data_IF_671413189031
#
_entry.id   IF_671413189031
#
_cell.length_a   1.000
_cell.length_b   1.000
_cell.length_c   1.000
_cell.angle_alpha   90.00
_cell.angle_beta   90.00
_cell.angle_gamma   90.00
#
_symmetry.space_group_name_H-M   'P 1'
#
loop_
_entity.id
_entity.type
_entity.pdbx_description
1 polymer ?
#
# COMPACT_ATOMS: atom_id res chain seq x y z
N UNK A 1 -66.31 42.68 20.02
CA UNK A 1 -65.73 42.47 19.10
C UNK A 1 -64.44 42.32 19.41
N UNK A 2 -63.79 42.44 19.75
CA UNK A 2 -62.48 42.45 19.81
C UNK A 2 -61.80 40.94 20.56
N UNK A 3 -62.32 40.12 21.23
CA UNK A 3 -62.38 38.80 21.81
C UNK A 3 -62.45 38.10 20.40
N UNK A 4 -63.18 38.01 18.98
CA UNK A 4 -63.68 37.15 18.48
C UNK A 4 -62.65 37.45 17.33
N UNK A 5 -62.15 38.50 17.26
CA UNK A 5 -60.97 38.65 15.94
C UNK A 5 -59.97 38.10 16.19
N UNK A 6 -59.87 37.87 17.48
CA UNK A 6 -58.05 37.30 17.93
C UNK A 6 -58.16 35.86 17.61
N UNK A 7 -59.00 35.38 18.15
CA UNK A 7 -59.45 33.57 17.89
C UNK A 7 -59.56 33.20 16.95
N UNK A 8 -60.51 33.63 15.78
CA UNK A 8 -60.20 33.58 14.56
C UNK A 8 -58.96 33.35 13.53
N UNK A 9 -58.04 34.83 13.92
CA UNK A 9 -56.61 35.17 13.57
C UNK A 9 -56.36 33.80 13.99
N UNK A 10 -55.94 33.35 15.61
CA UNK A 10 -54.84 32.14 15.87
C UNK A 10 -54.97 30.86 15.07
N UNK A 11 -56.76 30.72 15.36
CA UNK A 11 -57.04 29.09 14.61
C UNK A 11 -56.80 29.52 12.98
N UNK A 12 -56.82 30.54 12.07
CA UNK A 12 -56.11 30.53 11.07
C UNK A 12 -54.64 30.43 10.72
N UNK A 13 -53.71 30.33 11.53
CA UNK A 13 -52.48 29.99 11.87
C UNK A 13 -51.99 28.82 12.06
N UNK A 14 -53.06 28.27 12.79
CA UNK A 14 -52.79 26.40 13.27
C UNK A 14 -52.93 26.19 11.99
N UNK A 15 -53.53 25.97 11.16
CA UNK A 15 -54.54 25.46 9.62
C UNK A 15 -53.01 25.45 8.52
N UNK A 16 -52.64 25.89 8.95
CA UNK A 16 -51.15 26.20 7.85
C UNK A 16 -50.02 25.37 7.95
N UNK A 17 -50.18 24.51 9.20
CA UNK A 17 -48.74 23.94 9.12
C UNK A 17 -49.05 22.22 8.82
N UNK A 18 -49.52 22.13 7.63
CA UNK A 18 -49.48 20.52 7.35
C UNK A 18 -48.02 20.23 6.42
N UNK A 19 -47.21 19.82 7.66
CA UNK A 19 -45.94 19.48 7.22
C UNK A 19 -46.04 18.30 6.06
N UNK A 20 -45.77 18.56 4.97
CA UNK A 20 -45.61 17.38 3.89
C UNK A 20 -44.20 16.55 4.12
N UNK A 21 -44.00 14.94 4.20
CA UNK A 21 -43.36 14.31 4.09
C UNK A 21 -42.78 14.83 2.92
N UNK A 22 -41.20 15.08 2.84
CA UNK A 22 -40.55 15.46 1.14
C UNK A 22 -40.53 14.08 1.07
N UNK A 23 -40.64 14.06 -0.40
CA UNK A 23 -40.44 13.50 -1.65
C UNK A 23 -39.33 13.18 -2.58
N UNK A 24 -38.47 12.43 -1.89
CA UNK A 24 -37.01 12.58 -2.44
C UNK A 24 -36.96 12.43 -4.40
N UNK A 25 -37.69 11.52 -4.65
CA UNK A 25 -37.80 11.30 -5.99
C UNK A 25 -38.98 12.23 -6.83
N UNK A 26 -39.62 12.91 -6.40
CA UNK A 26 -40.31 13.49 -7.08
C UNK A 26 -40.13 14.63 -8.34
N UNK A 27 -38.69 14.62 -8.07
CA UNK A 27 -38.17 15.79 -9.28
C UNK A 27 -37.79 14.68 -10.49
N UNK A 28 -37.38 13.32 -10.27
CA UNK A 28 -37.49 12.20 -10.96
C UNK A 28 -38.78 11.94 -11.58
N UNK A 29 -40.01 12.30 -11.59
CA UNK A 29 -41.15 11.68 -11.93
C UNK A 29 -41.61 10.80 -11.15
N UNK A 30 -40.91 10.43 -10.03
CA UNK A 30 -41.25 8.93 -9.16
C UNK A 30 -41.84 9.47 -8.00
N UNK A 31 -43.36 9.03 -7.79
CA UNK A 31 -43.87 8.75 -6.26
C UNK A 31 -43.81 7.39 -5.73
N UNK A 32 -42.73 7.41 -4.77
CA UNK A 32 -43.05 6.27 -4.08
C UNK A 32 -43.58 6.37 -2.60
N UNK A 33 -44.43 5.27 -2.05
CA UNK A 33 -44.21 5.41 -0.98
C UNK A 33 -43.33 5.37 0.60
N UNK A 34 -43.21 6.46 1.08
CA UNK A 34 -42.04 6.64 1.82
C UNK A 34 -42.09 6.09 3.25
N UNK A 35 -41.54 4.79 3.42
CA UNK A 35 -41.78 4.57 4.51
C UNK A 35 -41.21 4.85 5.47
N UNK A 36 -41.80 5.38 6.41
CA UNK A 36 -41.33 6.41 7.63
C UNK A 36 -41.99 5.52 8.60
N UNK A 37 -41.15 5.70 10.09
CA UNK A 37 -41.26 4.95 11.22
C UNK A 37 -42.46 4.76 11.35
N UNK A 38 -43.43 5.75 11.57
CA UNK A 38 -44.69 6.14 11.79
C UNK A 38 -45.55 6.40 10.70
N UNK A 39 -45.46 5.32 9.44
CA UNK A 39 -45.88 6.03 7.97
C UNK A 39 -46.81 6.97 7.84
N UNK A 40 -46.08 8.16 8.26
CA UNK A 40 -46.54 9.38 8.27
C UNK A 40 -47.46 10.11 9.18
N UNK A 41 -47.76 9.46 10.02
CA UNK A 41 -48.15 10.10 11.53
C UNK A 41 -47.80 10.89 12.35
N UNK A 42 -46.46 11.07 12.23
CA UNK A 42 -45.93 11.54 13.82
C UNK A 42 -44.48 12.58 12.15
N UNK A 43 -43.95 13.92 12.65
CA UNK A 43 -43.29 14.47 11.81
C UNK A 43 -42.31 13.49 12.52
N UNK A 44 -41.23 13.61 11.43
CA UNK A 44 -40.04 12.48 11.92
C UNK A 44 -38.74 13.54 11.35
N UNK A 45 -38.33 14.61 12.45
CA UNK A 45 -37.11 15.35 11.99
C UNK A 45 -35.90 14.58 12.10
N UNK A 46 -34.75 14.24 10.69
CA UNK A 46 -33.55 13.46 11.01
C UNK A 46 -32.47 14.33 11.45
N UNK A 47 -32.36 15.23 12.55
CA UNK A 47 -31.48 16.39 12.31
C UNK A 47 -29.97 15.81 13.34
N UNK A 48 -29.60 14.82 12.58
CA UNK A 48 -28.43 14.27 12.95
C UNK A 48 -27.11 13.83 12.05
N UNK A 49 -27.52 13.85 11.06
CA UNK A 49 -27.02 12.46 9.30
C UNK A 49 -25.35 13.50 9.29
N UNK A 50 -25.25 14.50 10.21
CA UNK A 50 -24.01 15.04 9.42
C UNK A 50 -22.73 14.83 10.27
N UNK A 51 -22.74 14.59 11.70
CA UNK A 51 -21.68 13.72 12.78
C UNK A 51 -22.06 12.47 12.40
N UNK A 52 -20.92 11.73 12.42
CA UNK A 52 -21.06 10.23 12.88
C UNK A 52 -19.50 9.94 13.44
N UNK A 53 -19.53 9.10 14.00
CA UNK A 53 -18.49 8.67 15.04
C UNK A 53 -18.23 7.64 14.30
N UNK A 54 -16.51 7.42 14.16
CA UNK A 54 -15.39 6.86 13.80
C UNK A 54 -15.15 6.21 15.11
N UNK A 55 -14.57 5.29 15.52
CA UNK A 55 -14.29 4.80 16.86
C UNK A 55 -14.58 5.51 17.62
N UNK A 56 -13.08 6.60 18.66
CA UNK A 56 -13.50 8.30 19.79
C UNK A 56 -13.13 8.87 18.89
N UNK A 57 -13.70 9.13 17.34
CA UNK A 57 -13.65 10.73 16.78
C UNK A 57 -15.10 10.80 16.50
N UNK A 58 -15.57 12.22 17.28
CA UNK A 58 -17.22 12.84 16.17
C UNK A 58 -16.82 13.18 15.00
N UNK A 59 -16.87 13.21 14.01
CA UNK A 59 -16.62 13.11 12.34
C UNK A 59 -18.01 13.71 11.97
N UNK A 60 -17.49 15.34 11.27
CA UNK A 60 -18.79 16.06 10.62
C UNK A 60 -18.58 15.38 9.13
N UNK A 61 -19.75 14.74 8.08
CA UNK A 61 -19.44 14.33 7.00
C UNK A 61 -19.77 15.07 5.79
N UNK A 62 -20.11 16.42 6.55
CA UNK A 62 -20.31 17.36 5.32
C UNK A 62 -19.04 18.76 5.15
N UNK A 63 -18.51 18.81 6.03
CA UNK A 63 -17.12 19.49 6.22
C UNK A 63 -15.92 19.03 6.10
N UNK A 64 -15.92 17.43 6.60
CA UNK A 64 -14.91 16.75 6.76
C UNK A 64 -13.50 17.06 7.89
N UNK A 65 -14.18 17.81 9.28
CA UNK A 65 -13.45 18.46 10.28
C UNK A 65 -14.23 17.52 11.32
N UNK A 66 -13.20 16.58 11.95
CA UNK A 66 -12.91 15.98 13.42
C UNK A 66 -13.79 17.40 14.33
N UNK A 67 -14.90 16.97 14.92
CA UNK A 67 -15.91 18.00 16.27
C UNK A 67 -15.13 17.79 17.38
N UNK A 68 -15.26 16.30 17.58
CA UNK A 68 -14.68 15.98 19.34
C UNK A 68 -14.13 14.56 18.83
N UNK A 69 -13.32 14.39 20.49
CA UNK A 69 -13.10 13.27 20.92
C UNK A 69 -13.84 12.72 22.09
N UNK A 70 -14.27 11.36 21.68
CA UNK A 70 -15.46 11.08 23.16
C UNK A 70 -14.36 9.98 23.80
N UNK A 71 -14.02 9.80 24.98
CA UNK A 71 -13.65 9.32 25.96
C UNK A 71 -14.86 8.56 26.56
N UNK A 72 -14.74 6.79 26.36
CA UNK A 72 -15.42 5.67 26.76
C UNK A 72 -14.48 5.14 28.18
N UNK A 73 -15.84 5.42 29.15
CA UNK A 73 -15.46 5.05 30.47
C UNK A 73 -15.23 3.61 30.38
N UNK A 74 -14.31 3.16 31.22
CA UNK A 74 -13.82 1.60 30.78
C UNK A 74 -14.91 0.30 31.64
N UNK A 75 -15.99 1.07 31.66
CA UNK A 75 -17.01 0.17 32.53
C UNK A 75 -18.09 -0.49 31.86
N UNK A 76 -17.91 -1.57 30.96
CA UNK A 76 -18.92 -2.14 30.25
C UNK A 76 -18.68 -4.04 29.60
N UNK A 77 -19.63 -4.79 30.26
CA UNK A 77 -19.26 -5.80 29.15
C UNK A 77 -18.87 -6.21 27.93
N UNK A 78 -18.06 -6.78 27.56
CA UNK A 78 -17.85 -7.28 26.05
C UNK A 78 -19.47 -7.77 24.96
N UNK A 79 -20.23 -8.54 25.60
CA UNK A 79 -21.61 -8.87 25.41
C UNK A 79 -22.38 -8.04 25.06
N UNK A 80 -22.22 -6.08 25.55
CA UNK A 80 -22.83 -5.24 24.89
C UNK A 80 -22.46 -4.38 24.15
N UNK A 81 -21.61 -4.43 23.65
CA UNK A 81 -20.71 -3.23 22.43
C UNK A 81 -21.61 -3.60 21.06
N UNK A 82 -21.35 -2.54 20.26
CA UNK A 82 -21.72 -2.46 18.69
C UNK A 82 -20.33 -3.14 18.23
N UNK A 83 -20.51 -3.81 17.30
CA UNK A 83 -19.80 -4.59 16.77
C UNK A 83 -18.43 -3.63 15.59
N UNK A 84 -19.10 -2.35 15.65
CA UNK A 84 -18.00 -1.17 15.11
C UNK A 84 -16.92 -1.00 15.75
N UNK A 85 -17.27 -1.19 17.43
CA UNK A 85 -16.21 -1.01 18.40
C UNK A 85 -15.66 -2.20 18.97
N UNK A 86 -15.89 -3.47 18.37
CA UNK A 86 -14.93 -4.59 18.65
C UNK A 86 -14.33 -4.92 17.75
N UNK A 87 -13.23 -5.38 17.54
CA UNK A 87 -11.92 -5.75 16.29
C UNK A 87 -11.88 -6.95 15.74
N UNK A 88 -13.29 -7.28 15.25
CA UNK A 88 -13.89 -8.96 15.21
C UNK A 88 -14.91 -8.23 13.46
N UNK A 89 -14.89 -9.94 12.97
CA UNK A 89 -15.39 -9.76 11.73
C UNK A 89 -16.80 -9.68 11.62
N UNK A 90 -17.58 -8.59 10.89
CA UNK A 90 -18.71 -8.78 10.58
C UNK A 90 -19.94 -10.01 10.31
N UNK A 91 -18.79 -10.08 9.45
CA UNK A 91 -19.50 -11.62 9.22
C UNK A 91 -18.69 -13.23 9.17
N UNK A 92 -19.44 -14.23 9.78
CA UNK A 92 -18.31 -15.27 9.93
C UNK A 92 -17.53 -15.91 8.73
N UNK A 93 -16.21 -16.12 9.25
CA UNK A 93 -14.90 -16.75 8.78
C UNK A 93 -15.57 -17.86 7.82
N UNK A 94 -15.14 -17.77 6.04
CA UNK A 94 -14.95 -19.04 5.54
C UNK A 94 -15.03 -20.47 5.94
N UNK A 95 -13.41 -20.46 7.18
CA UNK A 95 -12.55 -21.48 7.13
C UNK A 95 -13.13 -21.75 8.59
N UNK A 96 -13.86 -21.13 9.60
CA UNK A 96 -14.20 -21.17 10.94
C UNK A 96 -14.54 -23.04 11.55
N UNK A 97 -14.96 -23.59 10.28
CA UNK A 97 -15.07 -25.18 10.65
C UNK A 97 -13.73 -25.55 10.72
N UNK A 98 -12.49 -25.48 10.53
CA UNK A 98 -11.40 -25.76 10.85
C UNK A 98 -10.85 -25.77 12.01
N UNK A 99 -11.55 -24.64 13.02
CA UNK A 99 -11.11 -24.44 13.89
C UNK A 99 -12.14 -23.95 15.05
N UNK A 100 -12.48 -25.12 15.18
CA UNK A 100 -13.61 -25.51 16.15
C UNK A 100 -13.83 -24.86 17.50
N UNK A 101 -12.54 -24.61 18.30
CA UNK A 101 -11.82 -24.14 19.65
C UNK A 101 -12.00 -22.22 19.40
N UNK A 102 -11.76 -21.52 18.51
CA UNK A 102 -11.74 -20.49 18.26
C UNK A 102 -13.28 -20.02 17.81
N UNK A 103 -13.86 -18.91 18.26
CA UNK A 103 -14.56 -18.13 17.50
C UNK A 103 -14.79 -17.81 15.88
N UNK A 104 -15.68 -17.83 15.08
CA UNK A 104 -15.26 -17.48 13.80
C UNK A 104 -15.75 -16.46 13.11
N UNK A 105 -15.55 -15.41 14.37
CA UNK A 105 -15.54 -13.70 14.07
C UNK A 105 -14.37 -13.66 14.60
N UNK A 106 -13.43 -14.21 14.99
CA UNK A 106 -12.08 -13.85 16.06
C UNK A 106 -11.10 -13.39 14.52
N UNK A 107 -10.29 -12.35 15.04
CA UNK A 107 -9.51 -11.60 14.53
C UNK A 107 -7.71 -12.20 15.25
N UNK A 108 -7.20 -13.25 14.49
CA UNK A 108 -5.82 -13.77 15.00
C UNK A 108 -5.56 -14.26 16.00
N UNK A 109 -6.85 -15.39 16.22
CA UNK A 109 -6.55 -15.73 18.01
C UNK A 109 -6.60 -14.91 19.13
N UNK A 110 -7.27 -13.86 18.96
CA UNK A 110 -7.03 -12.23 19.80
C UNK A 110 -5.78 -12.42 20.42
N UNK A 111 -4.51 -12.88 19.47
CA UNK A 111 -3.38 -12.54 19.40
C UNK A 111 -2.46 -11.34 18.27
N UNK A 112 -3.12 -10.02 18.58
CA UNK A 112 -2.88 -9.48 17.01
C UNK A 112 -0.82 -9.08 17.41
N UNK A 113 -0.57 -9.54 18.77
CA UNK A 113 0.75 -8.81 18.47
C UNK A 113 1.93 -9.88 18.14
N UNK A 114 1.46 -11.38 18.33
CA UNK A 114 2.32 -12.50 17.50
C UNK A 114 1.66 -12.74 16.24
N UNK A 115 0.22 -12.48 15.78
CA UNK A 115 -0.24 -13.17 14.78
C UNK A 115 -0.46 -12.59 13.76
N UNK A 116 -0.60 -12.14 12.57
CA UNK A 116 -0.40 -11.58 10.91
C UNK A 116 -1.40 -12.52 10.65
N UNK A 117 -2.79 -12.39 9.86
CA UNK A 117 -3.70 -12.76 8.96
C UNK A 117 -3.24 -13.02 7.66
N UNK A 118 -2.46 -14.20 7.12
CA UNK A 118 -1.28 -14.04 6.10
C UNK A 118 -2.77 -14.45 4.84
N UNK A 119 -3.74 -14.45 4.69
CA UNK A 119 -4.29 -14.41 3.46
C UNK A 119 -4.70 -12.80 2.74
N UNK A 120 -3.96 -11.81 3.53
CA UNK A 120 -4.41 -10.47 2.97
C UNK A 120 -3.53 -9.61 2.18
N UNK A 121 -2.68 -10.79 1.17
CA UNK A 121 -2.21 -10.03 -0.08
C UNK A 121 0.01 -9.64 0.41
N UNK A 122 0.50 -10.01 -0.12
CA UNK A 122 2.30 -10.22 0.02
C UNK A 122 2.87 -9.70 -1.08
N UNK A 123 4.03 -9.88 -1.27
CA UNK A 123 5.26 -9.59 -1.69
C UNK A 123 5.30 -11.24 -2.56
N UNK A 124 5.10 -11.33 -4.00
CA UNK A 124 5.36 -12.81 -4.03
C UNK A 124 5.98 -12.29 -5.76
N UNK A 125 6.90 -13.09 -5.59
CA UNK A 125 8.19 -13.68 -6.80
C UNK A 125 8.18 -14.91 -7.45
N UNK A 126 8.19 -14.72 -8.72
CA UNK A 126 8.43 -15.62 -9.68
C UNK A 126 9.83 -15.68 -10.48
N UNK A 127 10.57 -16.55 -9.95
CA UNK A 127 11.70 -16.71 -10.74
C UNK A 127 12.21 -17.25 -12.33
N UNK A 128 12.60 -16.75 -12.87
CA UNK A 128 12.46 -17.15 -14.29
C UNK A 128 14.10 -16.97 -14.77
N UNK A 129 14.18 -18.10 -15.04
CA UNK A 129 15.95 -18.11 -15.60
C UNK A 129 16.76 -18.52 -14.28
N UNK A 130 17.30 -19.26 -14.94
CA UNK A 130 18.72 -19.66 -13.81
C UNK A 130 19.44 -18.97 -12.87
N UNK A 131 20.00 -18.80 -11.56
CA UNK A 131 20.83 -18.40 -11.00
C UNK A 131 19.96 -16.85 -10.40
N UNK A 132 18.51 -16.48 -10.98
CA UNK A 132 17.83 -15.43 -10.81
C UNK A 132 17.07 -15.27 -9.01
N UNK A 133 16.79 -16.98 -8.30
CA UNK A 133 17.21 -16.63 -7.20
C UNK A 133 17.83 -16.28 -6.25
N UNK A 134 19.09 -16.95 -6.70
CA UNK A 134 20.54 -16.46 -5.93
C UNK A 134 20.94 -15.20 -6.32
N UNK A 135 20.63 -14.30 -7.05
CA UNK A 135 21.00 -13.04 -7.42
C UNK A 135 20.40 -11.87 -6.70
N UNK A 136 18.78 -12.74 -6.57
CA UNK A 136 17.73 -11.82 -6.15
C UNK A 136 18.00 -11.99 -4.10
N UNK A 137 18.57 -12.94 -4.07
CA UNK A 137 18.71 -13.09 -2.66
C UNK A 137 20.03 -12.63 -1.90
N UNK A 138 21.21 -12.33 -2.72
CA UNK A 138 22.58 -11.96 -2.23
C UNK A 138 22.20 -10.81 -2.52
N UNK A 139 21.54 -9.69 -3.33
CA UNK A 139 21.54 -8.44 -3.58
C UNK A 139 20.59 -7.44 -2.47
N UNK A 140 19.86 -8.52 -2.17
CA UNK A 140 18.74 -8.34 -1.21
C UNK A 140 19.37 -8.15 0.19
N UNK A 141 20.09 -9.88 0.16
CA UNK A 141 20.33 -10.14 1.92
C UNK A 141 21.65 -9.08 2.09
N UNK A 142 22.47 -8.71 0.86
CA UNK A 142 23.67 -7.61 1.21
C UNK A 142 23.35 -6.10 2.00
N UNK A 143 22.04 -5.62 1.76
CA UNK A 143 21.04 -4.67 2.43
C UNK A 143 21.32 -4.72 3.54
N UNK A 144 20.71 -6.10 4.36
CA UNK A 144 20.38 -6.19 5.67
C UNK A 144 21.33 -6.41 6.09
N UNK A 145 22.97 -6.59 5.63
CA UNK A 145 24.38 -6.60 6.67
C UNK A 145 23.99 -7.45 8.04
N UNK A 146 23.74 -8.57 7.43
CA UNK A 146 23.38 -10.23 8.48
C UNK A 146 22.64 -9.81 10.10
N UNK A 147 21.53 -8.41 9.61
CA UNK A 147 20.80 -8.75 10.96
C UNK A 147 19.37 -9.09 10.33
N UNK A 148 19.16 -9.10 9.14
CA UNK A 148 18.36 -9.97 8.30
C UNK A 148 18.67 -10.69 7.52
N UNK A 149 17.17 -11.87 6.90
CA UNK A 149 17.55 -12.24 5.78
C UNK A 149 16.08 -12.47 4.87
N UNK A 150 16.03 -12.69 3.84
CA UNK A 150 14.88 -13.11 3.05
C UNK A 150 14.35 -14.61 3.50
N UNK A 151 13.16 -14.84 3.65
CA UNK A 151 12.46 -16.35 3.70
C UNK A 151 11.65 -16.51 2.67
N UNK A 152 11.14 -17.65 2.17
CA UNK A 152 10.81 -17.97 1.01
C UNK A 152 9.69 -19.30 1.32
N UNK A 153 8.57 -18.76 1.59
CA UNK A 153 7.35 -19.88 1.18
C UNK A 153 6.58 -20.52 -0.44
N UNK A 154 7.13 -21.48 -0.45
CA UNK A 154 6.46 -22.19 -1.77
C UNK A 154 4.85 -21.58 -2.13
N UNK A 155 4.68 -20.68 -3.10
CA UNK A 155 3.52 -20.18 -3.84
C UNK A 155 2.65 -21.29 -3.77
N UNK A 156 1.02 -21.41 -3.65
CA UNK A 156 0.39 -22.28 -4.08
C UNK A 156 -1.04 -21.78 -4.95
N UNK A 157 -1.62 -22.50 -5.56
CA UNK A 157 -2.28 -21.68 -6.51
C UNK A 157 -3.54 -21.75 -5.96
N UNK A 158 -4.98 -21.23 -6.44
CA UNK A 158 -6.17 -21.24 -5.81
C UNK A 158 -6.95 -22.57 -5.69
N UNK A 159 -6.23 -23.99 -6.34
CA UNK A 159 -6.73 -25.01 -5.37
C UNK A 159 -6.01 -26.08 -4.54
N UNK A 160 -4.64 -24.96 -4.51
CA UNK A 160 -3.34 -25.52 -3.53
C UNK A 160 -2.17 -26.46 -4.25
N UNK A 161 -2.50 -26.55 -5.30
CA UNK A 161 -0.89 -26.45 -6.04
C UNK A 161 0.35 -25.78 -5.89
N UNK A 162 1.34 -25.99 -5.44
CA UNK A 162 3.01 -25.91 -5.23
C UNK A 162 2.90 -25.34 -7.10
N UNK A 163 3.33 -24.07 -7.26
CA UNK A 163 3.82 -23.12 -8.49
C UNK A 163 4.82 -23.29 -8.54
N UNK A 164 5.55 -24.14 -9.63
CA UNK A 164 7.67 -23.97 -9.74
C UNK A 164 7.87 -23.21 -9.95
N UNK A 165 8.80 -22.47 -9.17
CA UNK A 165 9.91 -21.01 -8.95
C UNK A 165 8.79 -20.10 -8.79
N UNK A 166 7.65 -19.75 -7.90
CA UNK A 166 7.36 -19.04 -7.48
C UNK A 166 7.18 -19.52 -6.00
N UNK A 167 7.09 -17.86 -5.25
CA UNK A 167 7.53 -18.03 -3.64
C UNK A 167 7.00 -16.76 -3.50
N UNK A 168 6.06 -16.98 -1.87
CA UNK A 168 5.57 -15.79 -0.97
C UNK A 168 7.30 -15.41 -0.39
N UNK A 169 7.27 -14.49 -0.58
CA UNK A 169 8.90 -13.53 0.30
C UNK A 169 8.38 -13.11 1.52
N UNK A 170 9.01 -13.36 2.77
CA UNK A 170 9.20 -13.26 3.94
C UNK A 170 10.44 -12.06 4.54
N UNK A 171 10.70 -11.60 5.50
CA UNK A 171 12.01 -11.29 6.09
C UNK A 171 11.64 -11.67 7.48
N UNK A 172 12.96 -12.59 7.98
CA UNK A 172 13.16 -12.83 9.58
C UNK A 172 14.68 -12.48 9.97
N UNK A 173 14.62 -12.05 11.31
CA UNK A 173 16.20 -11.70 11.81
C UNK A 173 17.03 -12.98 11.66
N UNK A 174 18.07 -12.94 11.46
CA UNK A 174 19.00 -13.43 11.78
C UNK A 174 19.75 -14.24 13.12
N UNK A 175 20.23 -15.26 13.76
CA UNK A 175 20.27 -15.76 14.88
C UNK A 175 20.83 -14.50 15.86
N UNK A 176 21.53 -14.01 15.19
CA UNK A 176 22.47 -12.80 16.09
C UNK A 176 22.23 -11.29 15.85
N UNK A 177 21.36 -11.53 14.69
CA UNK A 177 20.44 -10.15 13.83
C UNK A 177 19.11 -9.31 14.42
N UNK A 178 18.60 -8.98 13.68
CA UNK A 178 16.87 -8.35 13.79
C UNK A 178 17.15 -6.34 14.56
N UNK A 179 18.44 -6.25 14.38
CA UNK A 179 18.76 -4.21 15.00
C UNK A 179 18.64 -3.75 14.05
N UNK A 180 17.73 -3.14 13.67
CA UNK A 180 17.44 -2.46 12.48
C UNK A 180 18.48 -1.14 12.46
N UNK A 181 18.94 -0.87 14.51
CA UNK A 181 19.64 0.39 14.26
C UNK A 181 21.31 -0.30 14.24
N UNK A 182 21.80 -1.31 13.87
CA UNK A 182 22.96 -1.69 13.02
C UNK A 182 23.47 -1.06 11.61
N UNK A 183 22.40 -1.10 11.37
CA UNK A 183 22.25 -1.20 9.41
C UNK A 183 22.62 0.86 9.84
N UNK A 184 23.24 1.18 8.40
CA UNK A 184 23.15 2.46 7.64
C UNK A 184 22.01 3.08 7.62
N UNK A 185 21.98 4.42 7.56
CA UNK A 185 20.64 5.10 7.17
C UNK A 185 19.87 4.69 5.91
N UNK A 186 20.94 4.44 5.32
CA UNK A 186 20.53 3.48 3.50
C UNK A 186 20.27 2.21 3.55
N UNK A 187 20.92 1.74 4.34
CA UNK A 187 20.30 0.03 4.84
C UNK A 187 19.00 0.07 5.30
N UNK A 188 19.05 1.15 6.30
CA UNK A 188 17.46 1.20 7.12
C UNK A 188 16.57 1.54 6.08
N UNK A 189 16.68 2.55 5.15
CA UNK A 189 15.94 3.22 4.55
C UNK A 189 15.11 1.67 3.18
N UNK A 190 16.24 1.08 3.09
CA UNK A 190 15.75 -0.41 2.34
C UNK A 190 15.02 -1.22 3.21
N UNK A 191 15.64 -1.25 4.31
CA UNK A 191 14.87 -2.62 4.57
C UNK A 191 13.01 -1.81 5.18
N UNK A 192 13.26 -0.60 5.72
CA UNK A 192 11.64 -0.23 5.95
C UNK A 192 11.31 -0.13 4.53
N UNK A 193 11.28 0.05 3.27
CA UNK A 193 10.42 0.23 2.06
C UNK A 193 10.33 -1.17 1.71
N UNK A 194 11.59 -2.16 2.13
CA UNK A 194 11.38 -3.49 1.41
C UNK A 194 10.62 -4.08 2.50
N UNK A 195 10.53 -3.94 3.75
CA UNK A 195 9.26 -4.76 4.76
C UNK A 195 8.05 -4.06 4.61
N UNK A 196 8.04 -2.73 4.38
CA UNK A 196 6.46 -2.63 4.01
C UNK A 196 5.52 -3.54 2.89
N UNK A 197 6.45 -3.31 1.88
CA UNK A 197 6.25 -4.23 0.15
C UNK A 197 5.91 -5.63 0.76
N UNK A 198 6.77 -6.59 2.33
CA UNK A 198 6.29 -7.42 2.47
C UNK A 198 5.31 -8.08 3.41
N UNK A 199 5.14 -6.98 4.44
CA UNK A 199 4.17 -6.88 5.31
C UNK A 199 3.01 -6.49 5.10
N UNK A 200 2.87 -5.76 3.56
CA UNK A 200 1.42 -4.80 3.16
C UNK A 200 0.34 -5.96 2.95
N UNK A 201 -0.35 -5.23 3.28
CA UNK A 201 -2.27 -6.33 2.77
C UNK A 201 -2.12 -5.45 1.42
N UNK A 202 -1.20 -5.50 0.42
CA UNK A 202 -1.36 -5.86 -0.95
C UNK A 202 -0.76 -6.40 -1.51
N UNK A 203 -0.90 -6.72 -2.70
CA UNK A 203 -0.06 -8.06 -3.53
C UNK A 203 0.56 -7.89 -4.40
N UNK A 204 1.80 -7.83 -4.14
CA UNK A 204 2.57 -7.31 -5.29
C UNK A 204 3.67 -9.00 -6.01
N UNK A 205 2.87 -8.98 -7.26
CA UNK A 205 3.62 -9.75 -8.48
C UNK A 205 4.73 -8.94 -8.66
N UNK A 206 6.00 -10.00 -8.94
CA UNK A 206 7.00 -9.88 -9.36
C UNK A 206 7.79 -10.99 -10.34
N UNK A 207 8.12 -10.74 -11.36
CA UNK A 207 8.59 -11.76 -12.42
C UNK A 207 10.25 -11.09 -12.19
N UNK A 208 11.27 -12.27 -11.74
CA UNK A 208 12.65 -11.72 -11.20
C UNK A 208 13.43 -12.31 -12.53
N UNK A 209 14.28 -11.75 -13.58
CA UNK A 209 14.85 -12.38 -14.60
C UNK A 209 16.39 -12.37 -13.99
N UNK A 210 17.33 -12.71 -14.78
CA UNK A 210 18.58 -12.93 -14.78
C UNK A 210 19.01 -13.15 -16.11
N UNK A 211 18.95 -11.71 -17.12
CA UNK A 211 19.47 -12.12 -18.36
C UNK A 211 17.93 -12.06 -19.75
N UNK A 212 17.41 -10.88 -19.63
CA UNK A 212 16.21 -10.90 -20.79
C UNK A 212 16.33 -9.92 -20.99
N UNK A 213 16.59 -9.61 -22.81
CA UNK A 213 16.68 -8.44 -23.52
C UNK A 213 15.43 -7.52 -23.69
N UNK A 214 13.92 -7.73 -23.03
CA UNK A 214 12.95 -7.30 -23.13
C UNK A 214 12.56 -6.60 -21.98
N UNK A 215 13.27 -6.81 -20.63
CA UNK A 215 12.92 -6.52 -19.25
C UNK A 215 14.82 -6.03 -19.28
N UNK A 216 15.03 -4.34 -18.98
CA UNK A 216 15.84 -3.58 -18.68
C UNK A 216 16.00 -3.76 -17.18
N UNK A 217 16.62 -2.81 -16.77
CA UNK A 217 16.55 -3.22 -15.00
C UNK A 217 14.77 -3.72 -14.07
N UNK A 218 14.68 -2.78 -15.16
CA UNK A 218 12.81 -3.12 -14.67
C UNK A 218 11.82 -3.08 -15.82
N UNK A 219 10.70 -3.93 -15.49
CA UNK A 219 9.44 -3.11 -16.70
C UNK A 219 8.23 -2.91 -16.05
N UNK A 220 7.71 -1.95 -15.10
CA UNK A 220 6.56 -1.22 -14.54
C UNK A 220 5.23 -1.87 -15.22
N UNK A 221 5.45 -2.07 -16.45
CA UNK A 221 3.70 -2.94 -17.37
C UNK A 221 3.93 -4.34 -17.00
N UNK A 222 4.66 -5.08 -17.58
CA UNK A 222 4.77 -6.30 -17.18
C UNK A 222 5.12 -6.51 -15.96
N UNK A 223 5.26 -6.13 -14.36
CA UNK A 223 6.06 -6.23 -12.99
C UNK A 223 7.02 -7.07 -13.02
N UNK A 224 8.17 -6.64 -13.83
CA UNK A 224 9.73 -7.09 -14.29
C UNK A 224 10.46 -6.47 -13.24
N UNK A 225 11.69 -7.21 -12.93
CA UNK A 225 13.20 -6.90 -12.11
C UNK A 225 14.08 -7.87 -13.27
N UNK A 226 14.81 -7.40 -13.58
CA UNK A 226 16.16 -8.37 -14.04
C UNK A 226 17.14 -7.67 -13.07
N UNK A 227 17.55 -8.74 -12.42
CA UNK A 227 18.57 -9.19 -11.27
C UNK A 227 19.96 -9.00 -11.95
N UNK A 228 20.17 -9.55 -13.16
CA UNK A 228 21.35 -9.44 -14.01
C UNK A 228 22.03 -7.98 -14.53
N UNK A 229 20.54 -7.15 -14.49
CA UNK A 229 20.91 -5.69 -15.17
C UNK A 229 21.49 -5.08 -13.48
N UNK A 230 20.53 -5.07 -12.51
CA UNK A 230 20.77 -4.42 -11.38
C UNK A 230 22.47 -4.92 -10.71
N UNK A 231 23.15 -6.32 -11.09
CA UNK A 231 24.01 -6.38 -10.91
C UNK A 231 25.58 -5.29 -11.45
N UNK A 232 25.08 -4.53 -12.59
CA UNK A 232 26.20 -4.01 -13.33
C UNK A 232 26.37 -2.67 -12.30
N UNK A 233 25.41 -2.42 -11.59
CA UNK A 233 24.98 -1.12 -10.76
C UNK A 233 26.53 -1.31 -9.53
N UNK A 234 27.21 -0.34 -8.90
CA UNK A 234 27.50 -0.16 -8.15
C UNK A 234 26.96 -1.19 -6.96
N UNK A 235 27.81 -1.92 -6.05
CA UNK A 235 27.47 -2.46 -4.62
C UNK A 235 26.75 -1.00 -3.69
N UNK A 236 26.04 -1.60 -2.71
CA UNK A 236 25.89 -0.39 -1.80
C UNK A 236 27.18 -0.25 -0.58
N UNK A 237 27.82 0.77 -0.23
CA UNK A 237 28.89 0.87 0.34
C UNK A 237 28.78 1.52 1.93
N UNK A 238 28.51 0.55 2.72
CA UNK A 238 28.37 0.54 4.16
C UNK A 238 29.16 1.68 5.02
N UNK A 239 30.15 1.49 4.51
CA UNK A 239 31.67 2.88 5.28
C UNK A 239 30.97 4.20 4.46
N UNK A 240 29.82 4.48 3.60
CA UNK A 240 29.36 5.32 3.55
C UNK A 240 28.38 5.78 3.22
N UNK A 241 28.33 7.32 4.00
CA UNK A 241 27.66 7.83 4.28
C UNK A 241 26.21 8.39 3.32
N UNK A 242 27.21 8.66 1.90
CA UNK A 242 26.47 8.99 0.55
C UNK A 242 27.19 8.02 -0.68
N UNK A 243 26.25 7.47 -1.10
CA UNK A 243 26.63 6.89 -2.23
C UNK A 243 27.47 7.59 -3.72
N UNK A 244 28.26 7.33 -4.27
CA UNK A 244 28.72 7.86 -5.55
C UNK A 244 27.98 7.52 -6.76
N UNK A 245 26.55 8.00 -6.42
CA UNK A 245 25.16 7.20 -7.71
C UNK A 245 24.70 6.30 -7.43
N UNK A 246 24.31 5.61 -8.75
CA UNK A 246 23.27 4.56 -8.39
C UNK A 246 23.79 3.16 -7.53
N UNK A 247 23.25 2.30 -7.18
CA UNK A 247 23.66 1.10 -6.27
C UNK A 247 22.76 0.23 -6.68
N UNK A 248 23.39 -1.23 -6.68
CA UNK A 248 22.44 -2.51 -6.78
C UNK A 248 21.31 -2.33 -6.00
N UNK A 249 21.52 -1.64 -4.94
CA UNK A 249 19.72 -1.97 -3.27
C UNK A 249 19.03 -0.72 -3.77
N UNK A 250 20.13 0.59 -4.44
CA UNK A 250 18.68 1.73 -4.60
C UNK A 250 17.53 1.34 -5.69
N UNK A 251 18.63 0.32 -6.69
CA UNK A 251 17.91 0.18 -8.25
C UNK A 251 16.53 -1.25 -7.80
N UNK A 252 17.18 -2.00 -7.15
CA UNK A 252 16.20 -3.25 -6.36
C UNK A 252 15.00 -2.58 -5.96
N UNK A 253 15.19 -1.49 -4.87
CA UNK A 253 14.23 -1.02 -4.49
C UNK A 253 13.16 -0.06 -5.05
N UNK A 254 13.63 0.61 -5.83
CA UNK A 254 13.03 1.53 -7.45
C UNK A 254 11.94 0.30 -7.65
N UNK A 255 12.59 -0.82 -7.88
CA UNK A 255 11.74 -1.73 -9.23
C UNK A 255 9.85 -1.73 -8.24
N UNK A 256 10.77 -2.81 -7.13
CA UNK A 256 9.89 -2.99 -5.98
C UNK A 256 9.03 -2.31 -5.50
N UNK A 257 9.56 -0.94 -4.64
CA UNK A 257 8.62 0.21 -5.13
C UNK A 257 7.56 0.55 -5.72
N UNK A 258 7.95 0.50 -7.31
CA UNK A 258 6.88 1.07 -8.20
C UNK A 258 6.54 0.32 -8.47
N UNK A 259 6.51 -1.24 -8.37
CA UNK A 259 5.60 -2.47 -8.37
C UNK A 259 4.29 -2.41 -7.24
N UNK A 260 4.83 -2.23 -5.74
CA UNK A 260 4.06 -1.50 -4.53
C UNK A 260 3.32 -0.43 -4.96
N UNK A 261 3.46 0.37 -5.56
CA UNK A 261 2.54 1.67 -5.57
C UNK A 261 1.49 0.66 -7.54
N UNK A 262 1.72 0.09 -8.23
CA UNK A 262 0.90 -0.43 -9.30
C UNK A 262 -0.16 -1.33 -8.10
N UNK A 263 -0.04 -1.79 -8.12
CA UNK A 263 -0.55 -2.71 -7.23
C UNK A 263 -1.68 -2.34 -5.79
N UNK A 264 -0.98 -1.03 -5.03
CA UNK A 264 -1.42 -0.02 -4.10
C UNK A 264 -3.02 1.02 -5.17
N UNK A 265 -2.68 0.69 -6.60
CA UNK A 265 -3.52 1.50 -7.44
C UNK A 265 -4.70 0.68 -8.25
N UNK A 266 -4.50 -0.59 -7.30
CA UNK A 266 -5.32 -1.80 -8.00
C UNK A 266 -4.81 -2.49 -9.18
N UNK A 267 -3.65 -1.83 -9.77
CA UNK A 267 -3.37 -1.98 -11.22
C UNK A 267 -2.71 -3.75 -11.38
N UNK A 268 -3.10 -4.09 -12.46
CA UNK A 268 -2.72 -5.42 -12.97
C UNK A 268 -1.69 -5.35 -13.96
N UNK A 269 -0.73 -6.45 -13.84
CA UNK A 269 0.29 -7.02 -14.63
C UNK A 269 -0.64 -6.57 -16.21
N UNK A 270 0.32 -5.87 -16.80
CA UNK A 270 0.02 -5.55 -18.38
C UNK A 270 -0.43 -4.10 -18.24
N UNK A 271 -0.66 -3.65 -17.42
CA UNK A 271 -1.59 -1.85 -17.27
C UNK A 271 -0.21 -0.83 -17.15
N UNK A 272 -0.38 0.32 -17.79
CA UNK A 272 1.11 1.23 -17.91
C UNK A 272 0.03 2.18 -16.95
N UNK A 273 -1.53 2.29 -16.61
CA UNK A 273 -1.44 3.45 -15.92
C UNK A 273 -1.05 4.07 -14.70
N UNK A 274 -0.73 4.82 -13.73
CA UNK A 274 0.08 5.43 -12.97
C UNK A 274 1.87 5.64 -12.71
N UNK A 275 1.87 4.89 -13.73
CA UNK A 275 3.61 4.80 -14.17
C UNK A 275 4.41 6.09 -13.55
N UNK A 276 3.94 6.92 -14.15
CA UNK A 276 5.02 8.71 -13.73
C UNK A 276 4.86 8.78 -12.14
N UNK A 277 4.11 8.58 -11.71
CA UNK A 277 3.68 8.86 -10.35
C UNK A 277 4.08 7.71 -9.26
N UNK A 278 3.85 6.35 -9.64
CA UNK A 278 4.83 5.40 -9.23
C UNK A 278 6.33 5.30 -9.36
N UNK A 279 6.86 5.83 -10.30
CA UNK A 279 8.02 6.07 -10.96
C UNK A 279 8.76 6.92 -10.01
N UNK A 280 7.88 8.27 -9.87
CA UNK A 280 8.86 9.43 -9.05
C UNK A 280 8.69 8.97 -7.53
N UNK A 281 7.80 8.07 -7.38
CA UNK A 281 7.47 8.12 -5.46
C UNK A 281 8.86 6.84 -5.56
N UNK A 282 9.22 6.00 -6.41
CA UNK A 282 10.36 4.64 -6.14
C UNK A 282 11.74 5.56 -6.22
N UNK A 283 12.23 6.41 -6.86
CA UNK A 283 13.31 7.30 -7.12
C UNK A 283 13.51 8.03 -5.72
N UNK A 284 11.99 8.04 -5.06
CA UNK A 284 12.42 8.69 -3.47
C UNK A 284 13.15 7.76 -2.69
N UNK A 285 12.68 6.70 -2.74
CA UNK A 285 12.86 5.57 -2.07
C UNK A 285 14.81 5.50 -2.50
N UNK A 286 15.03 5.03 -3.75
CA UNK A 286 16.41 4.98 -4.23
C UNK A 286 17.30 6.57 -3.63
N UNK A 287 17.01 7.16 -3.62
CA UNK A 287 17.46 8.45 -3.28
C UNK A 287 17.52 8.41 -1.66
N UNK A 288 16.73 8.00 -0.91
CA UNK A 288 17.11 8.03 0.33
C UNK A 288 17.90 6.52 1.08
N UNK A 289 17.63 5.19 0.01
CA UNK A 289 18.83 4.64 -0.11
C UNK A 289 20.24 4.64 -0.21
N UNK A 290 20.32 5.54 -1.54
CA UNK A 290 21.43 5.74 -1.91
C UNK A 290 22.67 7.70 -0.97
N UNK A 291 21.12 7.65 -0.14
CA UNK A 291 21.81 9.14 0.07
C UNK A 291 22.09 10.22 -0.36
N UNK A 292 21.82 10.27 -2.39
CA UNK A 292 21.84 11.13 -3.24
C UNK A 292 20.60 11.72 -3.95
N UNK A 293 20.45 12.38 -4.86
CA UNK A 293 19.24 12.54 -5.51
C UNK A 293 19.73 12.59 -7.28
N UNK A 294 18.95 11.65 -7.43
CA UNK A 294 19.09 11.12 -8.78
C UNK A 294 18.04 12.05 -9.57
N UNK A 295 18.82 12.91 -10.66
CA UNK A 295 18.20 14.06 -11.73
C UNK A 295 17.36 13.57 -12.89
N UNK A 296 17.10 14.38 -13.51
CA UNK A 296 16.88 14.00 -15.05
C UNK A 296 17.92 13.23 -16.10
N UNK A 297 17.26 11.74 -16.34
CA UNK A 297 17.97 11.37 -17.29
C UNK A 297 18.01 12.06 -18.55
N UNK A 298 19.18 11.69 -19.47
CA UNK A 298 19.63 12.28 -20.46
C UNK A 298 20.23 10.89 -21.38
N UNK A 299 20.70 11.47 -22.62
CA UNK A 299 20.87 10.34 -23.63
C UNK A 299 19.24 9.67 -24.72
N UNK A 300 19.65 8.99 -25.05
CA UNK A 300 18.70 8.16 -25.76
C UNK A 300 18.80 6.39 -25.50
N UNK A 301 17.67 5.81 -25.78
CA UNK A 301 18.12 4.42 -26.11
C UNK A 301 19.14 3.74 -26.84
N UNK A 302 19.29 4.24 -28.02
CA UNK A 302 20.17 3.86 -28.87
C UNK A 302 21.31 3.99 -28.22
N UNK A 303 22.03 5.00 -27.90
CA UNK A 303 23.25 5.41 -27.82
C UNK A 303 23.85 4.94 -25.91
N UNK A 304 22.71 4.95 -25.28
CA UNK A 304 22.65 4.50 -24.17
C UNK A 304 22.38 5.99 -23.30
N UNK A 305 21.50 5.51 -22.24
CA UNK A 305 21.05 6.45 -21.17
C UNK A 305 22.10 6.95 -20.10
N UNK A 306 22.06 7.95 -19.68
CA UNK A 306 22.87 8.85 -18.66
C UNK A 306 21.80 8.82 -17.55
N UNK A 307 22.72 8.30 -16.88
CA UNK A 307 21.63 9.16 -15.78
C UNK A 307 22.76 9.66 -14.60
N UNK A 308 22.03 10.36 -13.83
CA UNK A 308 22.43 11.70 -13.13
C UNK A 308 22.17 11.89 -11.79
N UNK A 309 23.45 12.02 -10.89
CA UNK A 309 22.87 11.73 -9.39
C UNK A 309 23.86 13.25 -8.86
N UNK A 310 22.73 14.40 -8.05
CA UNK A 310 23.35 14.76 -7.49
C UNK A 310 23.95 14.56 -5.90
N UNK A 311 24.85 14.89 -5.66
CA UNK A 311 25.60 14.47 -4.28
C UNK A 311 25.40 15.90 -3.17
N UNK A 312 25.56 15.35 -1.93
CA UNK A 312 25.41 16.48 -0.37
C UNK A 312 26.57 17.70 -1.04
N UNK A 313 27.20 17.71 -1.74
CA UNK A 313 28.64 18.60 -1.72
C UNK A 313 27.96 19.31 -2.82
N UNK A 314 26.69 19.36 -3.54
CA UNK A 314 26.41 19.50 -4.88
C UNK A 314 27.35 19.55 -6.06
N UNK A 315 28.02 18.21 -6.00
CA UNK A 315 28.66 17.86 -7.67
C UNK A 315 27.63 16.79 -7.80
N UNK A 316 27.96 16.59 -9.64
CA UNK A 316 26.90 15.54 -10.30
C UNK A 316 27.98 14.19 -10.61
N UNK A 317 27.56 13.09 -10.07
CA UNK A 317 27.99 11.97 -10.45
C UNK A 317 27.08 11.39 -11.74
N UNK A 318 27.17 10.69 -12.76
CA UNK A 318 27.21 10.58 -13.87
C UNK A 318 27.22 8.80 -14.54
N UNK A 319 26.35 8.02 -14.80
CA UNK A 319 26.38 6.60 -14.73
C UNK A 319 25.83 6.76 -16.70
N UNK A 320 26.64 5.95 -17.40
CA UNK A 320 25.68 5.22 -19.03
C UNK A 320 25.52 4.23 -18.62
N UNK A 321 24.45 3.93 -19.29
CA UNK A 321 23.66 2.64 -18.69
C UNK A 321 23.70 2.34 -20.53
N UNK A 322 24.17 0.99 -20.99
CA UNK A 322 24.01 0.45 -22.49
C UNK A 322 23.38 -0.62 -22.77
N UNK A 323 22.80 -0.75 -24.14
CA UNK A 323 21.69 -1.90 -23.80
C UNK A 323 20.65 -2.74 -23.99
N UNK A 324 19.84 -1.17 -23.62
CA UNK A 324 18.79 -1.75 -23.72
C UNK A 324 17.57 -1.94 -24.68
N UNK A 325 16.76 -2.60 -24.63
CA UNK A 325 16.14 -3.63 -25.08
C UNK A 325 16.95 -4.60 -26.44
N UNK A 326 18.52 -4.59 -26.45
CA UNK A 326 19.35 -5.09 -27.16
C UNK A 326 20.11 -5.87 -26.73
N UNK A 327 20.00 -6.29 -25.49
CA UNK A 327 21.24 -6.74 -24.63
C UNK A 327 20.54 -7.72 -23.80
N UNK A 328 20.86 -8.48 -23.16
CA UNK A 328 20.64 -9.62 -21.97
C UNK A 328 20.95 -8.86 -20.72
N UNK A 329 21.75 -8.48 -20.46
CA UNK A 329 22.44 -7.98 -19.43
C UNK A 329 23.11 -6.28 -20.21
N UNK A 330 22.40 -4.63 -19.50
CA UNK A 330 23.23 -4.14 -19.32
C UNK A 330 24.53 -3.72 -19.11
N UNK A 331 25.15 -2.70 -19.49
CA UNK A 331 27.05 -2.38 -19.40
C UNK A 331 26.35 -1.17 -18.80
N UNK A 332 27.01 -0.83 -17.79
CA UNK A 332 26.62 0.56 -16.58
C UNK A 332 27.72 0.43 -16.22
N UNK A 333 28.58 2.35 -16.92
CA UNK A 333 29.76 2.69 -16.40
C UNK A 333 29.72 4.20 -15.95
N UNK A 334 30.64 4.62 -15.39
CA UNK A 334 30.63 5.71 -14.81
C UNK A 334 31.11 7.15 -16.15
N UNK A 335 30.53 7.82 -16.44
CA UNK A 335 30.74 8.65 -17.27
C UNK A 335 31.01 10.32 -17.29
N UNK A 336 32.15 10.62 -17.21
CA UNK A 336 33.01 11.90 -16.52
C UNK A 336 32.88 12.86 -18.14
N UNK A 337 32.10 13.06 -18.88
CA UNK A 337 32.15 13.75 -19.93
C UNK A 337 30.79 14.93 -20.07
#
# INVERSE_FOLDING_TARGET
MRQSVIALTTIMLLIMSTSYSQQPFERLGYTVPISTLSQGKYSEDFTSDSLVQVGSVMLNRVTGKIVSFITYDTMYSEHSLDPQLISRFMSQDPLGEKFYPLSPYNYVANNPILFVDPDGRELVVYFKGKGSNTKFINQINAMFDGQFKLTFTQFKDGDGNAVKGKYTVGIQATEDGGDVSKLTEGQQAFYKGFKQVVDHSVRVDLDVFNGNSKVDVGNYQNNALDVGDTEQFPEYDATKYEQQGPTQGGKIIHEVREQFGKALDGRKKGDWRGYNSNHSRAIGWENSVNGNTRLGDGGNIDSGVIQQFKLKNGSVVKYKIIGHQSQEILIVKPHNK
#
